data_IF_498476663416
#
_entry.id   IF_498476663416
#
_cell.length_a   1.000
_cell.length_b   1.000
_cell.length_c   1.000
_cell.angle_alpha   90.00
_cell.angle_beta   90.00
_cell.angle_gamma   90.00
#
_symmetry.space_group_name_H-M   'P 1'
#
loop_
_entity.id
_entity.type
_entity.pdbx_description
1 polymer ?
#
# COMPACT_ATOMS: atom_id res chain seq x y z
N UNK A 1 -10.25 -5.69 7.76
CA UNK A 1 -10.29 -5.16 6.46
C UNK A 1 -8.71 -4.77 5.79
N UNK A 2 -8.69 -5.28 5.04
CA UNK A 2 -7.43 -4.41 4.19
C UNK A 2 -7.32 -3.96 2.89
N UNK A 3 -6.50 -3.04 2.17
CA UNK A 3 -6.24 -3.21 1.15
C UNK A 3 -6.24 -4.51 0.16
N UNK A 4 -6.28 -4.40 -1.39
CA UNK A 4 -6.74 -5.18 -1.90
C UNK A 4 -4.99 -5.36 -2.92
N UNK A 5 -4.53 -6.10 -3.12
CA UNK A 5 -3.43 -6.42 -4.06
C UNK A 5 -3.57 -6.52 -5.19
N UNK A 6 -3.79 -5.50 -5.93
CA UNK A 6 -4.17 -5.50 -7.80
C UNK A 6 -3.41 -5.84 -8.18
N UNK A 7 -1.53 -6.17 -8.29
CA UNK A 7 -0.93 -6.51 -8.82
C UNK A 7 0.56 -5.09 -8.70
N UNK A 8 1.63 -5.94 -8.83
CA UNK A 8 2.95 -5.58 -9.05
C UNK A 8 4.37 -5.78 -9.94
N UNK A 9 4.52 -4.72 -10.19
CA UNK A 9 5.79 -4.20 -12.06
C UNK A 9 6.64 -3.77 -11.26
N UNK A 10 7.26 -3.96 -12.36
CA UNK A 10 8.89 -4.04 -12.22
C UNK A 10 8.99 -3.19 -13.43
N UNK A 11 10.00 -2.75 -14.29
CA UNK A 11 10.32 -1.84 -15.42
C UNK A 11 10.77 -3.01 -16.52
N UNK A 12 11.07 -2.92 -17.50
CA UNK A 12 10.93 -4.09 -18.55
C UNK A 12 12.92 -3.77 -18.55
N UNK A 13 13.98 -2.66 -18.69
CA UNK A 13 14.74 -2.65 -18.56
C UNK A 13 15.25 -2.74 -17.15
N UNK A 14 16.04 -3.48 -16.91
CA UNK A 14 16.99 -3.66 -15.79
C UNK A 14 17.55 -2.12 -14.91
N UNK A 15 16.89 -1.47 -14.56
CA UNK A 15 17.47 -0.62 -14.11
C UNK A 15 18.50 -0.64 -12.75
N UNK A 16 19.44 -0.16 -12.21
CA UNK A 16 20.04 0.25 -10.57
C UNK A 16 20.01 1.45 -10.34
N UNK A 17 19.09 2.28 -9.20
CA UNK A 17 18.05 0.74 -8.31
C UNK A 17 17.13 0.73 -9.18
N UNK A 18 16.16 -0.42 -9.15
CA UNK A 18 15.69 -1.33 -9.21
C UNK A 18 13.93 -0.44 -9.52
N UNK A 19 13.63 -0.56 -10.08
CA UNK A 19 12.06 0.19 -9.86
C UNK A 19 10.98 -0.91 -9.92
N UNK A 20 9.67 -0.82 -8.80
CA UNK A 20 8.53 -1.54 -8.46
C UNK A 20 7.83 -0.45 -8.00
N UNK A 21 6.45 -0.64 -8.81
CA UNK A 21 5.24 -0.32 -8.89
C UNK A 21 4.54 -1.37 -8.48
N UNK A 22 3.82 -0.66 -6.72
CA UNK A 22 2.51 -1.54 -6.28
C UNK A 22 1.14 -0.88 -6.66
N UNK A 23 0.39 -1.74 -7.40
CA UNK A 23 -0.66 -1.04 -7.09
C UNK A 23 -2.39 -1.49 -5.92
N UNK A 24 -2.31 -1.17 -4.87
CA UNK A 24 -3.31 -1.31 -4.17
C UNK A 24 -5.00 -0.67 -4.29
N UNK A 25 -6.13 -1.83 -4.38
CA UNK A 25 -7.55 -1.05 -4.82
C UNK A 25 -7.54 -0.95 -2.87
N UNK A 26 -8.82 0.47 -2.88
CA UNK A 26 -9.23 0.70 -1.58
C UNK A 26 -10.85 1.27 -2.01
N UNK A 27 -11.46 0.87 -1.71
CA UNK A 27 -12.96 1.11 -1.28
C UNK A 27 -13.10 2.91 -1.01
N UNK A 28 -12.67 3.44 -0.73
CA UNK A 28 -12.61 4.98 0.10
C UNK A 28 -11.28 5.60 0.18
N UNK A 29 -10.59 6.69 -0.26
CA UNK A 29 -9.78 7.46 0.39
C UNK A 29 -9.47 7.40 1.97
N UNK A 30 -10.82 7.79 2.76
CA UNK A 30 -10.88 7.00 3.88
C UNK A 30 -10.22 5.92 4.84
N UNK A 31 -10.89 5.23 3.54
CA UNK A 31 -10.20 3.07 3.83
C UNK A 31 -8.65 3.13 3.31
N UNK A 32 -7.95 3.67 2.10
CA UNK A 32 -6.74 4.42 2.33
C UNK A 32 -5.87 4.61 3.63
N UNK A 33 -6.71 5.96 3.90
CA UNK A 33 -6.16 6.55 5.88
C UNK A 33 -6.04 5.68 6.79
N UNK A 34 -7.03 4.99 6.81
CA UNK A 34 -7.14 3.75 7.86
C UNK A 34 -6.15 2.83 7.67
N UNK A 35 -5.89 2.16 6.60
CA UNK A 35 -4.76 1.25 6.86
C UNK A 35 -3.32 2.01 6.84
N UNK A 36 -3.39 3.31 6.99
CA UNK A 36 -2.00 3.50 7.44
C UNK A 36 -1.92 4.00 8.96
N UNK A 37 -2.87 4.06 9.41
CA UNK A 37 -3.42 3.76 10.82
C UNK A 37 -3.15 2.52 11.27
N UNK A 38 -2.03 1.97 12.25
CA UNK A 38 -1.92 0.68 12.77
C UNK A 38 -2.60 0.96 14.50
N UNK A 39 -3.88 1.09 14.77
CA UNK A 39 -4.15 1.06 16.55
C UNK A 39 -3.09 0.02 17.20
N UNK A 40 -2.45 0.57 17.70
CA UNK A 40 -1.74 -0.68 18.34
C UNK A 40 -2.64 -1.65 18.97
N UNK A 41 -1.64 -2.91 18.74
CA UNK A 41 -2.21 -4.34 19.60
C UNK A 41 -3.98 -4.50 19.40
N UNK A 42 -4.43 -4.84 18.35
CA UNK A 42 -5.49 -6.03 18.24
C UNK A 42 -5.14 -7.07 18.07
N UNK A 43 -4.72 -7.33 18.96
CA UNK A 43 -4.28 -9.29 19.86
C UNK A 43 -3.60 -9.95 19.26
N UNK A 44 -2.77 -8.95 18.72
CA UNK A 44 -1.45 -9.93 17.80
C UNK A 44 -0.24 -10.07 18.99
N UNK A 45 0.72 -11.17 18.90
CA UNK A 45 1.83 -11.07 19.57
C UNK A 45 2.50 -10.40 19.32
N UNK A 46 3.62 -9.83 20.55
CA UNK A 46 4.94 -9.04 20.58
C UNK A 46 5.43 -9.09 19.45
N UNK A 47 6.13 -10.39 18.82
CA UNK A 47 6.72 -10.44 18.04
C UNK A 47 6.43 -10.50 16.69
N UNK A 48 4.97 -10.94 16.27
CA UNK A 48 4.36 -10.35 15.10
C UNK A 48 4.42 -8.74 14.98
N UNK A 49 3.98 -7.95 15.65
CA UNK A 49 3.63 -6.31 15.94
C UNK A 49 5.46 -6.10 15.89
N UNK A 50 6.11 -6.44 16.10
CA UNK A 50 7.91 -5.90 16.02
C UNK A 50 8.12 -6.13 14.80
N UNK A 51 7.89 -7.28 14.20
CA UNK A 51 8.06 -7.61 12.96
C UNK A 51 7.65 -6.84 11.72
N UNK A 52 6.18 -6.94 11.68
CA UNK A 52 5.69 -6.00 10.72
C UNK A 52 6.04 -4.53 11.16
N UNK A 53 6.02 -3.84 12.67
CA UNK A 53 6.80 -2.41 12.81
C UNK A 53 7.93 -2.30 11.95
N UNK A 54 9.19 -3.25 11.47
CA UNK A 54 10.38 -3.36 10.98
C UNK A 54 10.05 -3.43 9.23
N UNK A 55 9.02 -4.37 8.64
CA UNK A 55 9.13 -4.58 7.44
C UNK A 55 8.37 -3.02 7.19
N UNK A 56 7.09 -2.23 7.72
CA UNK A 56 7.08 -1.02 7.47
C UNK A 56 7.90 0.06 7.54
N UNK A 57 9.09 0.19 8.70
CA UNK A 57 9.79 1.66 8.35
C UNK A 57 10.81 0.64 6.99
N UNK A 58 11.34 -0.39 7.08
CA UNK A 58 11.26 -0.53 5.45
C UNK A 58 10.79 -0.18 4.58
N UNK A 59 9.87 -0.20 4.25
CA UNK A 59 9.09 -0.13 3.24
C UNK A 59 8.92 1.64 2.87
N UNK A 60 8.59 2.34 4.20
CA UNK A 60 8.95 3.27 4.16
C UNK A 60 10.25 4.21 3.47
N UNK A 61 10.82 3.65 4.04
CA UNK A 61 12.86 3.78 3.48
C UNK A 61 12.88 3.53 1.95
N UNK A 62 12.49 2.57 1.95
CA UNK A 62 11.90 2.22 -0.07
C UNK A 62 11.24 3.07 -1.10
N UNK A 63 10.01 3.62 -0.29
CA UNK A 63 8.85 4.23 -1.41
C UNK A 63 10.02 5.77 -1.22
N UNK A 64 9.99 5.72 -2.99
CA UNK A 64 10.15 7.15 -3.32
C UNK A 64 8.97 8.11 -3.36
N UNK A 65 7.90 7.13 -4.05
CA UNK A 65 6.31 8.31 -4.14
C UNK A 65 5.27 7.18 -3.84
N UNK A 66 4.46 7.85 -2.90
CA UNK A 66 3.24 7.63 -3.01
C UNK A 66 2.00 8.03 -3.28
N UNK A 67 1.10 7.68 -4.14
CA UNK A 67 0.14 8.71 -5.23
C UNK A 67 -1.27 8.21 -4.71
N UNK A 68 -1.79 8.19 -4.08
CA UNK A 68 -3.42 7.73 -4.11
C UNK A 68 -4.17 8.69 -4.90
N UNK A 69 -4.53 7.49 -6.07
CA UNK A 69 -5.75 8.38 -7.13
C UNK A 69 -7.22 7.84 -6.70
N UNK A 70 -8.75 8.66 -6.37
CA UNK A 70 -10.14 8.67 -7.09
C UNK A 70 -10.03 8.24 -8.85
N UNK A 71 -10.82 7.45 -8.40
CA UNK A 71 -11.18 6.25 -10.03
C UNK A 71 -12.75 6.38 -10.13
N UNK A 72 -13.23 7.32 -10.76
CA UNK A 72 -14.50 7.64 -10.88
C UNK A 72 -14.71 6.74 -11.80
N UNK A 73 -16.39 6.11 -11.99
CA UNK A 73 -16.88 5.26 -13.22
C UNK A 73 -16.90 6.45 -14.00
N UNK A 74 -16.55 5.99 -15.72
CA UNK A 74 -16.83 6.66 -16.58
C UNK A 74 -18.34 6.49 -17.20
N UNK A 75 -18.97 5.77 -16.32
CA UNK A 75 -20.45 5.08 -16.81
C UNK A 75 -21.24 5.99 -16.77
N UNK A 76 -21.12 6.83 -15.90
CA UNK A 76 -22.23 7.90 -15.49
C UNK A 76 -22.43 8.57 -16.78
N UNK A 77 -23.50 8.43 -17.19
CA UNK A 77 -24.68 9.56 -18.57
C UNK A 77 -24.86 8.60 -19.64
N UNK A 78 -25.87 8.05 -19.32
CA UNK A 78 -26.62 7.38 -20.71
C UNK A 78 -27.63 7.20 -20.09
#
# INVERSE_FOLDING_TARGET
MGACILGMWTTITSTTPMEVILLTGYHSPSHWEQTRYAPGNMGASKELWDGEMSYRSRRIELTKTTKVSLMTSSDIDH
#
